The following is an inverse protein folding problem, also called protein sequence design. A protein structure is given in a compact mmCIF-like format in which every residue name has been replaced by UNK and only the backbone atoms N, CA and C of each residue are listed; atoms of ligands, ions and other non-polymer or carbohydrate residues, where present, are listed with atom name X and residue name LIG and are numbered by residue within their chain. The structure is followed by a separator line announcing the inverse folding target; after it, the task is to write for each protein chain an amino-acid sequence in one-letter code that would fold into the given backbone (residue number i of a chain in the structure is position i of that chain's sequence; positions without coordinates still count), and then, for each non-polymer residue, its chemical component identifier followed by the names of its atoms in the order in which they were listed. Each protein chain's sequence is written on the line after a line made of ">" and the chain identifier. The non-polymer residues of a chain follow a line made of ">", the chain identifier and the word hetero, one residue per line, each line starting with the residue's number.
data_IF_348638116779
#
_entry.id   IF_348638116779
#
_cell.length_a   1.000
_cell.length_b   1.000
_cell.length_c   1.000
_cell.angle_alpha   90.00
_cell.angle_beta   90.00
_cell.angle_gamma   90.00
#
_symmetry.space_group_name_H-M   'P 1'
#
loop_
_entity.id
_entity.type
_entity.pdbx_description
1 polymer ?
#
# COMPACT_ATOMS: atom_id res chain seq x y z
N UNK A 1 -18.06 6.15 3.74
CA UNK A 1 -17.99 7.65 4.48
C UNK A 1 -19.15 7.65 5.09
N UNK A 2 -18.93 7.62 6.33
CA UNK A 2 -20.49 7.29 7.05
C UNK A 2 -19.97 7.97 8.63
N UNK A 3 -18.87 7.38 8.92
CA UNK A 3 -18.13 8.10 10.18
C UNK A 3 -17.91 10.35 10.35
N UNK A 4 -17.48 10.45 8.89
CA UNK A 4 -17.62 11.97 8.48
C UNK A 4 -18.64 12.58 8.60
N UNK A 5 -19.73 12.25 8.06
CA UNK A 5 -21.08 12.44 7.86
C UNK A 5 -22.05 12.54 9.14
N UNK A 6 -21.41 11.55 10.24
CA UNK A 6 -21.88 11.79 10.98
C UNK A 6 -21.98 13.60 12.13
N UNK A 7 -20.34 13.84 11.83
CA UNK A 7 -20.06 14.86 11.86
C UNK A 7 -20.44 16.30 11.13
N UNK A 8 -21.43 16.30 10.20
CA UNK A 8 -21.78 17.27 9.14
C UNK A 8 -21.01 17.01 8.04
N UNK A 9 -19.82 16.63 7.76
CA UNK A 9 -18.94 16.71 6.58
C UNK A 9 -18.98 15.90 5.88
N UNK A 10 -19.66 16.07 4.86
CA UNK A 10 -19.65 15.53 2.97
C UNK A 10 -18.45 15.15 2.80
N UNK A 11 -18.37 13.97 2.78
CA UNK A 11 -16.59 14.32 1.92
C UNK A 11 -16.53 13.00 0.91
N UNK A 12 -16.24 13.74 0.01
CA UNK A 12 -16.58 12.79 -1.29
C UNK A 12 -15.37 11.50 -1.38
N UNK A 13 -15.34 10.87 -1.85
CA UNK A 13 -14.57 9.66 -1.84
C UNK A 13 -12.88 10.14 -2.59
N UNK A 14 -13.31 11.02 -3.68
CA UNK A 14 -11.94 11.18 -4.40
C UNK A 14 -11.12 12.75 -3.19
N UNK A 15 -11.84 13.06 -2.39
CA UNK A 15 -10.88 14.23 -1.86
C UNK A 15 -10.29 13.24 -0.51
N UNK A 16 -10.74 12.23 -0.05
CA UNK A 16 -10.29 11.74 1.05
C UNK A 16 -9.23 10.94 0.23
N UNK A 17 -8.74 9.96 -1.05
CA UNK A 17 -7.99 9.73 -1.84
C UNK A 17 -6.95 10.30 -2.20
N UNK A 18 -7.27 12.13 -2.29
CA UNK A 18 -6.60 12.90 -2.44
C UNK A 18 -5.39 13.51 -1.08
N UNK A 19 -6.04 12.89 -0.10
CA UNK A 19 -4.87 13.11 1.44
C UNK A 19 -4.33 12.13 1.11
N UNK A 20 -4.80 11.00 1.15
CA UNK A 20 -4.26 9.91 1.80
C UNK A 20 -2.86 9.37 0.21
N UNK A 21 -3.36 10.19 -0.49
CA UNK A 21 -1.78 10.82 -1.48
C UNK A 21 -0.89 11.21 -0.98
N UNK A 22 -1.20 12.63 -0.48
CA UNK A 22 -0.20 13.24 0.23
C UNK A 22 0.50 12.51 1.51
N UNK A 23 -0.20 11.58 2.24
CA UNK A 23 -0.13 11.20 3.04
C UNK A 23 1.15 10.19 2.93
N UNK A 24 0.65 9.41 2.08
CA UNK A 24 1.77 8.85 1.61
C UNK A 24 3.08 9.13 0.79
N UNK A 25 3.28 10.40 0.21
CA UNK A 25 4.36 11.07 0.61
C UNK A 25 5.23 11.45 1.64
N UNK A 26 4.39 11.34 2.59
CA UNK A 26 5.64 11.52 3.96
C UNK A 26 6.20 10.46 4.30
N UNK A 27 5.43 9.04 4.14
CA UNK A 27 5.92 7.74 4.48
C UNK A 27 7.18 7.16 3.98
N UNK A 28 7.16 7.68 2.98
CA UNK A 28 8.56 7.71 1.75
C UNK A 28 10.26 7.55 2.22
N UNK A 29 10.13 8.03 3.17
CA UNK A 29 11.36 8.09 4.18
C UNK A 29 11.60 7.07 4.99
N UNK A 30 10.45 6.52 6.04
CA UNK A 30 9.91 5.61 6.17
C UNK A 30 10.45 4.21 5.72
N UNK A 31 9.49 4.27 4.73
CA UNK A 31 9.99 2.82 3.39
C UNK A 31 10.88 2.90 3.69
N UNK A 32 11.91 4.15 2.97
CA UNK A 32 13.78 3.73 2.91
C UNK A 32 14.24 3.10 3.83
N UNK A 33 13.72 4.06 5.00
CA UNK A 33 14.43 3.42 6.60
C UNK A 33 14.28 1.86 6.83
N UNK A 34 13.10 1.27 6.59
CA UNK A 34 12.40 -0.20 7.17
C UNK A 34 13.04 -0.98 6.04
N UNK A 35 13.06 -0.39 4.38
CA UNK A 35 13.75 -1.33 3.39
C UNK A 35 15.36 -1.40 3.69
N UNK A 36 16.17 -0.73 3.90
CA UNK A 36 17.57 -0.56 4.03
C UNK A 36 17.93 -1.61 5.62
N UNK A 37 16.77 -1.69 6.80
CA UNK A 37 17.23 -2.17 7.81
C UNK A 37 16.70 -3.86 7.60
N UNK A 38 15.37 -4.00 7.01
CA UNK A 38 15.12 -5.45 6.48
C UNK A 38 16.33 -6.20 5.69
N UNK A 39 16.81 -5.35 4.69
CA UNK A 39 18.03 -5.62 3.80
C UNK A 39 19.48 -5.88 4.58
N UNK A 40 19.62 -5.07 5.61
CA UNK A 40 20.65 -5.78 6.19
C UNK A 40 20.68 -6.73 7.34
N UNK A 41 19.72 -7.61 7.42
CA UNK A 41 19.23 -8.62 8.25
C UNK A 41 19.52 -10.06 7.91
N UNK A 42 20.37 -10.80 8.34
CA UNK A 42 20.94 -11.73 7.81
C UNK A 42 19.69 -13.39 7.31
N UNK A 43 18.67 -12.99 7.66
CA UNK A 43 17.30 -14.10 7.83
C UNK A 43 16.07 -12.85 7.52
N UNK A 44 15.66 -13.19 6.50
CA UNK A 44 14.11 -12.14 6.37
C UNK A 44 12.70 -13.15 6.42
N UNK A 45 11.77 -12.66 7.33
CA UNK A 45 10.57 -13.96 7.15
C UNK A 45 9.70 -13.04 6.25
N UNK A 46 8.75 -13.41 5.78
CA UNK A 46 7.85 -12.69 4.29
C UNK A 46 6.24 -13.38 4.59
N UNK A 47 6.06 -12.87 4.73
CA UNK A 47 4.29 -13.26 5.11
C UNK A 47 3.38 -13.34 4.38
N UNK A 48 3.05 -13.86 3.35
CA UNK A 48 2.03 -14.49 1.85
C UNK A 48 0.88 -13.55 2.02
N UNK A 49 0.69 -12.66 2.45
CA UNK A 49 -0.45 -11.70 2.87
C UNK A 49 -0.62 -11.09 1.23
N UNK A 50 -2.13 -12.17 0.58
CA UNK A 50 -1.95 -11.54 -0.91
C UNK A 50 -2.76 -9.97 -0.87
N UNK A 51 -2.44 -9.11 -1.04
CA UNK A 51 -3.57 -7.79 -1.14
C UNK A 51 -4.09 -7.93 -2.67
N UNK A 52 -5.92 -7.58 -3.23
CA UNK A 52 -6.67 -7.70 -4.04
C UNK A 52 -5.63 -5.88 -4.81
N UNK A 53 -5.13 -6.23 -5.08
CA UNK A 53 -4.41 -4.84 -6.44
C UNK A 53 -5.68 -5.12 -7.71
N UNK A 54 -6.02 -3.92 -7.67
CA UNK A 54 -6.30 -3.48 -9.17
C UNK A 54 -5.70 -3.53 -10.41
N UNK A 55 -5.58 -4.36 -11.20
CA UNK A 55 -4.59 -4.24 -12.38
C UNK A 55 -4.97 -3.11 -13.50
N UNK A 56 -3.75 -2.30 -13.80
CA UNK A 56 -3.92 -0.92 -14.57
C UNK A 56 -4.93 -1.93 -16.14
N UNK A 57 -6.03 -1.22 -16.18
CA UNK A 57 -6.54 -1.97 -17.29
C UNK A 57 -8.04 -2.99 -17.30
N UNK A 58 -8.21 -3.44 -16.20
CA UNK A 58 -9.23 -4.29 -15.66
C UNK A 58 -9.97 -3.20 -14.99
N UNK A 59 -10.96 -4.36 -15.18
CA UNK A 59 -12.56 -3.16 -14.28
C UNK A 59 -12.79 -3.96 -12.58
N UNK A 60 -11.76 -4.73 -12.62
CA UNK A 60 -12.27 -5.81 -11.39
C UNK A 60 -10.65 -5.86 -10.67
N UNK A 61 -10.89 -5.74 -8.97
CA UNK A 61 -9.69 -5.89 -8.34
C UNK A 61 -9.49 -7.58 -8.47
N UNK A 62 -8.22 -7.82 -8.93
CA UNK A 62 -7.61 -9.31 -8.57
C UNK A 62 -6.58 -9.68 -7.62
N UNK A 63 -6.81 -10.94 -7.83
CA UNK A 63 -5.37 -11.09 -6.18
C UNK A 63 -4.06 -10.38 -7.48
N UNK A 64 -3.36 -10.06 -6.67
CA UNK A 64 -1.82 -9.55 -7.29
C UNK A 64 -1.33 -10.78 -7.78
N UNK A 65 -0.86 -10.69 -9.21
CA UNK A 65 0.10 -12.15 -9.74
C UNK A 65 1.26 -11.93 -9.05
N UNK A 66 1.87 -13.33 -8.78
CA UNK A 66 2.84 -13.89 -8.02
C UNK A 66 4.38 -12.78 -8.83
N UNK A 67 4.73 -11.74 -8.37
CA UNK A 67 5.51 -11.68 -9.35
C UNK A 67 6.98 -11.34 -8.21
N UNK A 68 6.31 -11.45 -7.01
CA UNK A 68 7.73 -11.15 -5.92
C UNK A 68 9.03 -12.31 -6.19
N UNK A 69 9.04 -13.26 -7.20
CA UNK A 69 10.31 -14.14 -7.31
C UNK A 69 11.34 -13.57 -7.31
N UNK A 70 11.75 -12.63 -7.08
CA UNK A 70 12.94 -11.98 -7.62
C UNK A 70 13.68 -11.23 -6.77
N UNK A 71 12.90 -11.42 -5.38
CA UNK A 71 13.26 -9.83 -4.37
C UNK A 71 13.96 -11.06 -3.28
N UNK A 72 13.69 -12.21 -3.18
CA UNK A 72 14.24 -13.06 -1.82
C UNK A 72 15.18 -13.77 -2.09
N UNK A 73 16.04 -13.13 -3.35
CA UNK A 73 17.16 -14.14 -3.77
C UNK A 73 18.60 -13.14 -3.31
N UNK A 74 18.67 -12.38 -2.74
CA UNK A 74 19.87 -11.38 -2.29
C UNK A 74 20.25 -11.57 -0.79
#
# INVERSE_FOLDING_TARGET
>A
MQVLAGQGLLVDRSVLVGWMKRVAWWLEGLYERQLAFIHSQPRIFVDETRMPVFEKGQRRTGLAPHKWRGICSA
#
